data_IF_356315684341
#
_entry.id   IF_356315684341
#
_cell.length_a   1.000
_cell.length_b   1.000
_cell.length_c   1.000
_cell.angle_alpha   90.00
_cell.angle_beta   90.00
_cell.angle_gamma   90.00
#
_symmetry.space_group_name_H-M   'P 1'
#
loop_
_entity.id
_entity.type
_entity.pdbx_description
1 polymer ?
#
# COMPACT_ATOMS: atom_id res chain seq x y z
N UNK A 1 -1.78 -2.79 20.81
CA UNK A 1 -1.80 -3.94 20.20
C UNK A 1 -2.77 -3.16 19.03
N UNK A 2 -2.73 -3.52 17.45
CA UNK A 2 -3.54 -3.34 16.57
C UNK A 2 -4.47 -4.43 16.24
N UNK A 3 -5.74 -3.96 16.39
CA UNK A 3 -6.96 -4.78 15.88
C UNK A 3 -6.82 -5.81 15.26
N UNK A 4 -6.13 -5.22 13.31
CA UNK A 4 -5.92 -6.61 12.75
C UNK A 4 -4.91 -7.11 13.16
N UNK A 5 -3.99 -7.02 13.68
CA UNK A 5 -3.02 -8.46 14.43
C UNK A 5 -3.39 -8.80 15.26
N UNK A 6 -4.31 -8.62 16.18
CA UNK A 6 -4.57 -9.50 17.06
C UNK A 6 -5.80 -10.69 16.18
N UNK A 7 -6.50 -10.10 15.43
CA UNK A 7 -7.18 -10.79 14.71
C UNK A 7 -6.44 -12.01 13.80
N UNK A 8 -5.33 -11.60 12.70
CA UNK A 8 -4.59 -12.30 12.11
C UNK A 8 -4.25 -13.65 13.42
N UNK A 9 -3.93 -13.20 14.47
CA UNK A 9 -3.40 -14.57 15.48
C UNK A 9 -4.26 -15.14 15.94
N UNK A 10 -5.36 -14.72 16.09
CA UNK A 10 -6.62 -15.06 16.95
C UNK A 10 -7.28 -16.27 16.28
N UNK A 11 -8.15 -15.42 14.89
CA UNK A 11 -8.77 -16.24 14.34
C UNK A 11 -8.30 -16.55 12.34
N UNK A 12 -7.32 -15.42 11.84
CA UNK A 12 -7.14 -16.13 10.92
C UNK A 12 -6.09 -17.05 10.18
N UNK A 13 -5.36 -17.03 11.08
CA UNK A 13 -4.19 -18.26 11.51
C UNK A 13 -4.67 -19.86 11.48
N UNK A 14 -5.75 -19.41 12.32
CA UNK A 14 -6.39 -21.67 12.18
C UNK A 14 -7.23 -21.64 11.66
N UNK A 15 -7.47 -20.31 10.75
CA UNK A 15 -8.52 -20.69 9.28
C UNK A 15 -7.76 -21.38 8.60
N UNK A 16 -6.92 -20.06 7.97
CA UNK A 16 -5.62 -20.37 6.74
C UNK A 16 -5.21 -21.80 6.95
N UNK A 17 -5.02 -22.18 8.26
CA UNK A 17 -3.88 -23.57 8.41
C UNK A 17 -5.16 -24.57 7.84
N UNK A 18 -6.65 -24.57 8.38
CA UNK A 18 -7.42 -25.56 7.87
C UNK A 18 -7.67 -25.64 6.29
N UNK A 19 -8.10 -24.15 5.19
CA UNK A 19 -8.01 -24.57 4.26
C UNK A 19 -6.95 -24.61 3.41
N UNK A 20 -5.66 -24.42 4.08
CA UNK A 20 -4.16 -24.09 2.95
C UNK A 20 -3.66 -25.74 3.56
N UNK A 21 -4.29 -26.75 4.27
CA UNK A 21 -4.03 -27.96 4.97
C UNK A 21 -2.49 -27.71 5.41
N UNK A 22 -1.93 -26.33 6.38
CA UNK A 22 -0.54 -26.51 6.92
C UNK A 22 -0.61 -26.83 8.52
N UNK A 23 0.35 -28.03 8.96
CA UNK A 23 0.58 -28.22 10.13
C UNK A 23 0.88 -27.27 10.99
N UNK A 24 2.12 -26.47 10.38
CA UNK A 24 3.08 -25.33 10.60
C UNK A 24 2.50 -24.05 10.97
N UNK A 25 2.43 -23.20 11.91
CA UNK A 25 1.54 -22.03 12.04
C UNK A 25 2.77 -21.09 11.26
N UNK A 26 4.19 -21.12 11.76
CA UNK A 26 5.15 -20.24 11.09
C UNK A 26 4.84 -20.41 9.58
N UNK A 27 4.46 -21.21 8.80
CA UNK A 27 4.25 -21.89 7.48
C UNK A 27 2.82 -20.57 6.47
N UNK A 28 2.12 -20.70 7.78
CA UNK A 28 1.05 -20.22 7.29
C UNK A 28 1.53 -18.38 6.88
N UNK A 29 1.25 -18.19 5.36
CA UNK A 29 0.71 -16.85 4.83
C UNK A 29 0.55 -15.84 5.94
N UNK A 30 1.43 -14.80 5.69
CA UNK A 30 1.60 -13.28 6.33
C UNK A 30 1.77 -12.07 5.55
N UNK A 31 1.63 -11.00 5.97
CA UNK A 31 1.93 -9.88 5.29
C UNK A 31 3.06 -9.36 5.98
N UNK A 32 4.44 -9.53 5.43
CA UNK A 32 5.55 -8.76 6.18
C UNK A 32 5.48 -7.37 6.00
N UNK A 33 5.35 -6.55 4.65
CA UNK A 33 5.36 -5.15 4.62
C UNK A 33 4.26 -4.97 3.13
N UNK A 34 4.17 -3.59 3.67
CA UNK A 34 3.09 -2.29 2.74
C UNK A 34 3.95 -1.36 2.15
N UNK A 35 4.28 -1.02 0.73
CA UNK A 35 4.87 0.03 0.51
C UNK A 35 4.11 0.87 -0.35
N UNK A 36 4.38 2.26 0.32
CA UNK A 36 3.17 3.07 -0.49
C UNK A 36 4.48 3.92 -1.06
N UNK A 37 4.36 4.20 -2.46
CA UNK A 37 4.89 5.07 -3.00
C UNK A 37 4.29 5.88 -3.88
N UNK A 38 5.02 7.45 -3.89
CA UNK A 38 4.38 8.31 -4.59
C UNK A 38 5.20 9.04 -6.11
N UNK A 39 4.64 8.57 -6.75
CA UNK A 39 5.52 9.28 -7.98
C UNK A 39 5.29 10.58 -8.49
N UNK A 40 5.96 11.40 -8.81
CA UNK A 40 6.34 12.92 -8.82
C UNK A 40 6.75 13.40 -10.25
N UNK A 41 7.03 12.51 -11.20
CA UNK A 41 7.64 13.25 -12.31
C UNK A 41 6.55 13.96 -13.16
N UNK A 42 6.10 14.79 -13.07
CA UNK A 42 5.33 15.98 -13.21
C UNK A 42 5.38 17.07 -12.78
N UNK A 43 6.63 16.94 -11.73
CA UNK A 43 6.65 17.86 -10.68
C UNK A 43 8.25 18.31 -10.51
N UNK A 44 9.13 17.86 -11.54
CA UNK A 44 10.52 17.61 -11.94
C UNK A 44 10.72 19.29 -11.98
N UNK A 45 11.65 19.38 -10.41
CA UNK A 45 12.34 21.01 -10.65
C UNK A 45 11.23 21.31 -9.27
N UNK A 46 9.95 21.16 -8.78
CA UNK A 46 9.36 22.21 -7.65
C UNK A 46 9.51 21.02 -6.34
N UNK A 47 10.87 22.11 -5.72
CA UNK A 47 10.73 21.87 -4.78
C UNK A 47 9.60 21.82 -3.30
N UNK A 48 8.62 22.62 -3.29
CA UNK A 48 7.19 22.72 -2.72
C UNK A 48 6.16 21.42 -3.30
N UNK A 49 6.53 20.88 -4.25
CA UNK A 49 5.22 20.14 -4.68
C UNK A 49 5.78 18.60 -3.81
N UNK A 50 7.14 18.71 -3.72
CA UNK A 50 8.00 17.30 -3.32
C UNK A 50 7.92 17.32 -1.47
N UNK A 51 7.76 18.84 -1.35
CA UNK A 51 7.80 18.87 0.14
C UNK A 51 6.06 18.39 0.83
N UNK A 52 5.10 18.88 -0.06
CA UNK A 52 3.83 18.75 0.37
C UNK A 52 3.38 17.28 0.03
N UNK A 53 4.09 16.90 -0.67
CA UNK A 53 3.84 14.94 -0.71
C UNK A 53 4.55 14.25 0.22
N UNK A 54 5.42 14.37 0.77
CA UNK A 54 6.48 14.03 1.54
C UNK A 54 5.73 13.96 3.25
N UNK A 55 4.87 15.56 3.69
CA UNK A 55 3.90 15.70 3.96
C UNK A 55 2.18 14.45 4.16
N UNK A 56 2.02 15.26 3.13
CA UNK A 56 0.48 13.89 3.03
C UNK A 56 1.08 12.63 2.97
N UNK A 57 2.02 12.22 2.53
CA UNK A 57 2.66 10.78 2.72
C UNK A 57 2.90 10.24 4.40
N UNK A 58 3.52 11.23 4.92
CA UNK A 58 3.54 10.90 6.17
C UNK A 58 2.43 11.36 7.17
N UNK A 59 1.41 12.08 6.56
CA UNK A 59 0.20 12.00 7.62
C UNK A 59 -0.70 10.52 7.06
N UNK A 60 -0.47 9.66 6.32
CA UNK A 60 -1.44 8.60 5.36
C UNK A 60 -0.70 7.71 6.65
N UNK A 61 0.88 7.60 6.37
CA UNK A 61 1.43 6.39 7.00
C UNK A 61 2.20 6.48 8.32
N UNK A 62 1.59 8.21 9.16
CA UNK A 62 2.34 7.97 10.36
C UNK A 62 3.67 7.65 10.62
N UNK A 63 4.65 7.26 9.39
CA UNK A 63 6.16 7.63 9.24
C UNK A 63 6.74 8.62 8.69
N UNK A 64 7.68 8.94 8.57
CA UNK A 64 8.44 9.55 7.83
C UNK A 64 8.78 8.95 6.53
N UNK A 65 8.26 9.53 5.47
CA UNK A 65 8.52 9.00 4.19
C UNK A 65 10.39 9.25 3.67
N UNK A 66 10.65 8.17 2.94
CA UNK A 66 12.42 8.43 2.08
C UNK A 66 12.03 9.69 0.64
N UNK A 67 12.66 10.20 0.32
CA UNK A 67 12.43 10.87 -1.16
C UNK A 67 13.23 9.73 -1.97
N UNK A 68 12.65 9.37 -3.34
CA UNK A 68 13.44 8.66 -4.18
C UNK A 68 13.97 9.77 -5.38
N UNK A 69 15.06 9.71 -5.39
CA UNK A 69 15.94 10.14 -6.58
C UNK A 69 16.58 9.44 -7.77
N UNK A 70 16.27 10.28 -8.73
CA UNK A 70 16.93 9.14 -10.25
C UNK A 70 18.14 8.81 -10.15
N UNK A 71 17.89 7.25 -10.76
CA UNK A 71 19.81 7.18 -10.96
C UNK A 71 20.18 6.98 -11.87
N UNK A 72 19.36 7.28 -13.12
CA UNK A 72 20.12 7.89 -14.75
C UNK A 72 18.97 8.26 -15.00
N UNK A 73 20.11 9.78 -16.03
CA UNK A 73 19.55 10.66 -16.77
C UNK A 73 18.76 10.62 -17.85
N UNK A 74 18.19 11.07 -18.12
CA UNK A 74 16.73 10.44 -19.47
C UNK A 74 16.71 11.89 -19.89
N UNK A 75 16.80 12.01 -21.14
CA UNK A 75 16.84 13.45 -22.17
C UNK A 75 15.34 13.47 -22.58
N UNK A 76 14.69 12.53 -22.97
CA UNK A 76 12.89 12.66 -23.32
C UNK A 76 12.35 13.01 -21.60
N UNK A 77 12.36 12.71 -20.64
CA UNK A 77 11.68 12.99 -19.73
C UNK A 77 12.65 14.40 -19.74
N UNK A 78 13.43 15.00 -19.46
CA UNK A 78 13.87 16.17 -18.90
C UNK A 78 14.63 16.08 -17.52
N UNK A 79 14.62 14.61 -17.18
CA UNK A 79 15.51 14.05 -16.10
C UNK A 79 17.00 13.60 -15.81
N UNK A 80 17.87 14.49 -14.94
CA UNK A 80 18.52 14.59 -14.66
C UNK A 80 19.44 13.66 -13.71
N UNK A 81 20.21 12.84 -13.12
CA UNK A 81 20.40 11.73 -12.30
C UNK A 81 20.61 12.54 -10.96
N UNK A 82 19.73 11.87 -9.78
CA UNK A 82 20.07 13.22 -8.34
C UNK A 82 18.79 14.10 -8.41
N UNK A 83 17.96 14.03 -9.32
CA UNK A 83 16.75 14.62 -9.28
C UNK A 83 15.41 14.22 -8.25
N UNK A 84 15.03 14.86 -7.24
CA UNK A 84 13.62 14.16 -6.85
C UNK A 84 12.68 13.89 -7.60
N UNK A 85 12.03 12.91 -7.73
CA UNK A 85 11.11 12.03 -8.77
C UNK A 85 10.01 11.54 -7.94
N UNK A 86 10.19 11.60 -6.54
CA UNK A 86 8.83 10.64 -5.78
C UNK A 86 9.46 10.57 -4.29
N UNK A 87 8.30 9.78 -3.40
CA UNK A 87 9.03 9.59 -2.34
C UNK A 87 7.63 8.41 -2.39
N UNK A 88 8.66 7.71 -0.64
CA UNK A 88 7.80 5.84 -0.76
C UNK A 88 8.27 6.05 1.07
N UNK A 89 7.07 4.86 1.01
CA UNK A 89 7.30 4.95 2.83
C UNK A 89 7.33 3.29 2.72
N UNK A 90 7.30 2.47 3.76
CA UNK A 90 7.91 0.92 3.55
C UNK A 90 7.41 1.14 6.01
N UNK A 91 6.26 0.31 5.65
CA UNK A 91 5.60 -0.02 7.10
C UNK A 91 5.32 -2.03 7.29
N UNK A 92 6.26 -2.16 8.50
CA UNK A 92 6.16 -3.45 8.70
C UNK A 92 5.19 -3.23 10.18
N UNK A 93 5.26 -4.71 10.80
CA UNK A 93 4.76 -4.95 12.15
C UNK A 93 3.58 -3.88 12.25
N UNK A 94 2.72 -3.42 13.72
CA UNK A 94 1.88 -2.58 13.98
C UNK A 94 1.34 -1.82 12.88
N UNK A 95 2.40 -0.68 12.88
CA UNK A 95 1.67 0.04 11.68
C UNK A 95 1.58 -0.11 10.10
N UNK A 96 2.16 -1.48 9.99
CA UNK A 96 1.44 -1.72 8.64
C UNK A 96 -0.53 -2.46 8.92
N UNK A 97 -0.05 -3.30 10.08
CA UNK A 97 -1.51 -3.26 10.28
C UNK A 97 -2.50 -2.20 10.35
N UNK A 98 -1.89 -1.17 11.15
CA UNK A 98 -3.01 0.08 11.43
C UNK A 98 -3.72 0.51 10.16
N UNK A 99 -2.37 0.86 9.18
CA UNK A 99 -2.68 1.49 7.84
C UNK A 99 -3.43 0.59 6.68
N UNK A 100 -3.28 -1.11 7.16
CA UNK A 100 -4.05 -1.98 6.01
C UNK A 100 -5.87 -1.83 7.08
N UNK A 101 -5.79 -1.74 8.41
CA UNK A 101 -7.07 -1.47 8.77
C UNK A 101 -7.91 -0.25 7.96
N UNK A 102 -7.19 0.89 8.19
CA UNK A 102 -7.79 2.18 7.64
C UNK A 102 -7.76 1.84 6.03
N UNK A 103 -6.95 1.34 5.44
CA UNK A 103 -7.38 1.03 3.81
C UNK A 103 -8.17 0.41 3.48
N UNK A 104 -8.99 -0.67 3.88
CA UNK A 104 -9.80 -2.06 3.70
C UNK A 104 -10.93 -1.00 4.39
N UNK A 105 -10.85 -0.54 5.52
CA UNK A 105 -12.05 -0.59 6.22
C UNK A 105 -12.96 1.18 5.70
N UNK A 106 -11.74 1.93 5.54
CA UNK A 106 -12.01 3.61 5.41
C UNK A 106 -11.65 3.97 4.02
N UNK A 107 -10.24 3.58 3.35
CA UNK A 107 -10.09 4.27 2.37
C UNK A 107 -10.32 3.89 0.99
N UNK A 108 -10.84 2.17 0.63
CA UNK A 108 -11.05 1.75 -0.24
C UNK A 108 -12.63 1.72 -0.42
N UNK A 109 -13.37 1.81 0.79
CA UNK A 109 -15.17 2.50 0.47
C UNK A 109 -15.30 3.89 0.00
N UNK A 110 -14.25 4.75 0.46
CA UNK A 110 -14.08 5.98 -0.46
C UNK A 110 -13.69 6.42 -1.74
N UNK A 111 -12.73 5.31 -2.30
CA UNK A 111 -12.75 5.58 -3.97
C UNK A 111 -13.97 5.51 -4.39
N UNK A 112 -13.97 6.67 -5.61
CA UNK A 112 -14.87 7.08 -6.68
C UNK A 112 -14.92 5.69 -7.37
N UNK A 113 -16.61 5.62 -7.71
CA UNK A 113 -16.68 4.69 -8.61
C UNK A 113 -15.98 2.86 -8.48
N UNK A 114 -16.05 2.89 -7.10
CA UNK A 114 -15.66 1.51 -6.38
C UNK A 114 -15.86 0.45 -7.35
N UNK A 115 -15.33 -0.95 -7.69
CA UNK A 115 -16.38 -1.44 -7.98
C UNK A 115 -15.64 -2.95 -8.08
N UNK A 116 -15.04 -2.92 -6.71
CA UNK A 116 -13.71 -3.69 -6.38
C UNK A 116 -12.52 -4.24 -6.80
N UNK A 117 -11.85 -4.56 -6.16
CA UNK A 117 -10.07 -4.58 -6.80
C UNK A 117 -9.82 -6.38 -7.71
N UNK A 118 -8.93 -6.10 -8.08
CA UNK A 118 -8.67 -6.68 -9.62
C UNK A 118 -8.00 -7.60 -8.90
N UNK A 119 -8.31 -9.07 -9.01
CA UNK A 119 -7.78 -10.36 -8.56
C UNK A 119 -6.56 -10.61 -9.27
N UNK A 120 -6.11 -9.82 -10.53
CA UNK A 120 -5.29 -10.06 -11.71
C UNK A 120 -4.10 -9.30 -11.24
N UNK A 121 -4.04 -8.11 -10.28
CA UNK A 121 -3.07 -7.60 -9.81
C UNK A 121 -2.18 -8.02 -8.88
N UNK A 122 -1.84 -9.40 -8.54
CA UNK A 122 -0.90 -10.14 -8.48
C UNK A 122 0.22 -10.26 -9.02
N UNK A 123 1.54 -10.68 -8.58
CA UNK A 123 2.56 -10.97 -9.30
C UNK A 123 3.20 -11.90 -9.14
N UNK A 124 2.31 -12.96 -9.20
CA UNK A 124 2.81 -14.71 -9.63
C UNK A 124 3.69 -15.07 -8.97
N UNK A 125 3.90 -14.49 -7.07
CA UNK A 125 4.67 -14.56 -6.22
C UNK A 125 4.04 -14.35 -4.96
N UNK A 126 2.46 -13.89 -4.80
CA UNK A 126 1.90 -13.84 -3.59
C UNK A 126 2.14 -12.27 -3.28
N UNK A 127 2.53 -11.40 -4.15
CA UNK A 127 2.72 -9.81 -3.70
C UNK A 127 1.45 -9.30 -4.62
N UNK A 128 0.69 -8.38 -3.60
CA UNK A 128 -0.38 -7.81 -4.57
C UNK A 128 0.02 -6.20 -4.72
N UNK A 129 -0.38 -5.54 -5.28
CA UNK A 129 -0.04 -4.04 -5.90
C UNK A 129 -1.43 -3.51 -6.46
N UNK A 130 -1.60 -2.26 -5.74
CA UNK A 130 -3.18 -1.68 -5.98
C UNK A 130 -2.63 0.31 -6.47
N UNK A 131 -3.21 0.64 -7.52
CA UNK A 131 -2.83 2.32 -7.74
C UNK A 131 -4.09 2.44 -6.33
N UNK A 132 -4.20 3.73 -6.27
CA UNK A 132 -5.21 4.47 -6.08
C UNK A 132 -4.75 6.01 -6.22
N UNK A 133 -5.85 6.41 -7.57
CA UNK A 133 -5.90 7.40 -8.01
C UNK A 133 -5.83 8.84 -7.28
N UNK A 134 -6.16 8.79 -6.25
CA UNK A 134 -7.01 10.37 -5.39
C UNK A 134 -5.94 10.16 -3.96
N UNK A 135 -5.55 11.00 -3.08
CA UNK A 135 -5.29 10.60 -1.73
C UNK A 135 -6.13 11.07 -0.89
N UNK A 136 -7.16 11.84 -1.29
CA UNK A 136 -8.51 12.05 -0.17
C UNK A 136 -9.37 11.31 0.09
N UNK A 137 -8.82 9.99 -0.67
CA UNK A 137 -9.48 8.89 0.07
C UNK A 137 -9.23 9.11 1.69
N UNK A 138 -8.42 9.21 2.03
CA UNK A 138 -8.03 8.92 3.32
C UNK A 138 -7.99 10.04 4.10
N UNK A 139 -9.09 9.85 5.15
CA UNK A 139 -9.25 10.90 6.51
C UNK A 139 -8.46 11.56 7.19
N UNK A 140 -7.00 11.45 6.67
CA UNK A 140 -6.17 12.07 7.59
C UNK A 140 -5.66 13.28 6.37
N UNK A 141 -6.16 13.46 5.29
CA UNK A 141 -6.01 14.43 4.64
C UNK A 141 -7.10 15.79 4.40
N UNK A 142 -6.90 16.82 4.58
CA UNK A 142 -7.69 17.47 4.51
C UNK A 142 -7.74 18.26 3.12
N UNK A 143 -8.93 17.98 2.46
CA UNK A 143 -9.33 18.55 0.98
C UNK A 143 -8.89 20.02 0.91
N UNK A 144 -9.20 20.94 1.89
CA UNK A 144 -8.78 22.74 1.82
C UNK A 144 -7.37 22.66 1.67
N UNK A 145 -6.32 21.77 2.23
CA UNK A 145 -5.49 21.71 2.17
C UNK A 145 -3.67 21.35 1.29
N UNK A 146 -5.12 20.65 0.20
CA UNK A 146 -3.96 19.97 -1.17
C UNK A 146 -3.94 21.26 -2.03
N UNK A 147 -3.03 21.16 -2.10
CA UNK A 147 -2.31 21.90 -3.95
C UNK A 147 -2.87 20.89 -4.93
N UNK A 148 -2.95 20.09 -5.05
CA UNK A 148 -3.10 19.11 -6.28
C UNK A 148 -4.02 17.40 -5.68
N UNK A 149 -4.36 16.86 -6.47
CA UNK A 149 -4.96 15.61 -6.43
C UNK A 149 -3.59 14.80 -6.92
N UNK A 150 -3.22 13.42 -6.37
CA UNK A 150 -2.42 12.76 -6.81
C UNK A 150 -2.37 11.45 -6.25
N UNK A 151 -2.26 10.18 -7.25
CA UNK A 151 -2.31 9.02 -7.17
C UNK A 151 -1.11 8.00 -6.17
N UNK A 152 -1.42 7.18 -6.08
CA UNK A 152 -0.43 6.49 -4.86
C UNK A 152 -0.49 4.95 -5.53
N UNK A 153 0.35 4.73 -5.29
CA UNK A 153 0.69 2.64 -5.44
C UNK A 153 1.44 2.23 -4.48
N UNK A 154 0.34 1.14 -3.99
CA UNK A 154 0.52 0.52 -2.91
C UNK A 154 0.39 -0.77 -3.26
N UNK A 155 1.85 -1.26 -2.62
CA UNK A 155 2.86 -3.41 -3.08
C UNK A 155 2.43 -3.50 -1.30
N UNK A 156 1.72 -4.64 -1.41
CA UNK A 156 1.41 -5.37 0.05
C UNK A 156 2.50 -6.52 -0.59
N UNK A 157 3.42 -6.72 0.07
CA UNK A 157 4.15 -7.86 0.65
C UNK A 157 4.00 -8.83 1.55
N UNK A 158 3.82 -10.12 0.75
CA UNK A 158 3.21 -11.04 1.55
C UNK A 158 4.71 -12.36 1.63
N UNK A 159 4.95 -13.14 2.51
CA UNK A 159 5.39 -14.43 2.22
C UNK A 159 4.52 -15.78 1.46
N UNK A 160 3.50 -15.20 0.96
CA UNK A 160 2.68 -17.11 0.70
C UNK A 160 3.33 -17.31 -1.05
N UNK A 161 3.71 -18.35 -1.27
CA UNK A 161 4.61 -19.06 -2.75
C UNK A 161 3.88 -18.60 -3.33
N UNK A 162 2.52 -18.76 -3.44
CA UNK A 162 1.81 -18.25 -4.66
C UNK A 162 0.42 -17.39 -4.60
N UNK A 163 0.10 -16.96 -5.71
CA UNK A 163 -0.87 -15.91 -5.74
C UNK A 163 -2.54 -16.04 -5.02
N UNK A 164 -2.42 -17.09 -5.22
CA UNK A 164 -3.76 -18.22 -4.61
C UNK A 164 -4.02 -18.12 -3.16
N UNK A 165 -3.13 -18.64 -2.73
CA UNK A 165 -2.24 -18.25 -0.83
C UNK A 165 -2.83 -17.02 -0.07
N UNK A 166 -2.19 -16.18 -1.09
CA UNK A 166 -2.22 -14.39 -1.11
C UNK A 166 -3.52 -14.00 -0.49
N UNK A 167 -4.49 -14.43 -2.13
CA UNK A 167 -5.36 -14.01 -2.27
C UNK A 167 -6.66 -14.71 -0.96
N UNK A 168 -6.39 -15.66 -0.42
CA UNK A 168 -6.93 -16.27 0.52
C UNK A 168 -6.60 -15.44 1.79
N UNK A 169 -5.41 -15.23 1.81
CA UNK A 169 -4.92 -14.06 3.40
C UNK A 169 -5.60 -12.69 3.16
N UNK A 170 -5.64 -12.00 1.96
CA UNK A 170 -6.17 -10.65 1.67
C UNK A 170 -7.98 -11.25 2.33
N UNK A 171 -8.42 -11.70 1.01
CA UNK A 171 -10.01 -12.14 1.95
C UNK A 171 -10.01 -12.51 3.21
N UNK A 172 -9.18 -13.16 3.86
CA UNK A 172 -9.27 -13.19 5.31
C UNK A 172 -9.56 -10.90 6.10
N UNK A 173 -8.63 -10.72 5.56
CA UNK A 173 -8.68 -9.56 5.81
C UNK A 173 -9.43 -8.42 5.02
N UNK A 174 -10.85 -8.80 5.08
CA UNK A 174 -11.72 -8.58 4.27
C UNK A 174 -11.42 -7.35 2.97
N UNK A 175 -10.67 -7.93 2.09
CA UNK A 175 -10.35 -7.16 1.05
C UNK A 175 -11.50 -7.65 -0.45
N UNK A 176 -12.21 -6.31 -0.57
CA UNK A 176 -13.11 -6.65 -1.65
C UNK A 176 -12.59 -7.11 -3.06
N UNK A 177 -12.28 -7.99 -3.55
CA UNK A 177 -12.15 -8.36 -4.92
C UNK A 177 -12.87 -8.46 -5.78
N UNK A 178 -13.20 -8.56 -6.93
CA UNK A 178 -14.09 -8.38 -7.96
C UNK A 178 -14.41 -9.70 -8.03
N UNK A 179 -15.78 -10.56 -7.22
CA UNK A 179 -16.27 -11.81 -7.85
C UNK A 179 -16.21 -12.06 -8.99
#
# INVERSE_FOLDING_TARGET
MSRLKEQYKNEIIPKLKEELAVSNDLSVPKIEKITINMGLGSALGDKKVLENALAELSLISSQKPVTCFARKSVASFKLREGNAIGCKVTLRKERMYEFLDRLVNIAIPRIRDFRGLSDKSFDGRGNYNMGITEQIVFPEIDFEKITKVRGMDIAITTNAQNDEDAKKLLAMFNFPFKG
#
